data_IF_632151489174
#
_entry.id   IF_632151489174
#
_cell.length_a   1.000
_cell.length_b   1.000
_cell.length_c   1.000
_cell.angle_alpha   90.00
_cell.angle_beta   90.00
_cell.angle_gamma   90.00
#
_symmetry.space_group_name_H-M   'P 1'
#
loop_
_entity.id
_entity.type
_entity.pdbx_description
1 polymer ?
#
# COMPACT_ATOMS: atom_id res chain seq x y z
N UNK A 1 3.90 71.74 5.28
CA UNK A 1 3.71 71.26 6.65
C UNK A 1 2.86 70.83 7.32
N UNK A 2 2.10 69.46 7.00
CA UNK A 2 2.39 68.34 8.02
C UNK A 2 1.33 68.80 9.34
N UNK A 3 0.94 67.81 9.65
CA UNK A 3 0.43 66.73 9.61
C UNK A 3 -0.14 65.79 10.41
N UNK A 4 -0.80 64.50 10.53
CA UNK A 4 -1.41 63.77 11.56
C UNK A 4 -2.59 64.14 12.37
N UNK A 5 -3.50 63.39 12.30
CA UNK A 5 -4.14 61.84 11.82
C UNK A 5 -5.36 61.51 12.41
N UNK A 6 -6.09 61.10 11.41
CA UNK A 6 -7.47 59.80 11.98
C UNK A 6 -8.02 59.65 12.85
N UNK A 7 -9.27 60.05 12.96
CA UNK A 7 -10.77 59.87 11.97
C UNK A 7 -11.40 58.21 12.46
N UNK A 8 -12.48 58.28 12.72
CA UNK A 8 -13.53 57.28 13.19
C UNK A 8 -13.36 56.43 12.11
N UNK A 9 -13.18 54.43 12.44
CA UNK A 9 -13.73 53.87 11.94
C UNK A 9 -15.02 53.46 11.00
N UNK A 10 -14.81 53.85 9.81
CA UNK A 10 -16.26 54.11 8.58
C UNK A 10 -16.56 52.40 8.40
N UNK A 11 -17.71 52.23 8.75
CA UNK A 11 -18.78 50.66 8.29
C UNK A 11 -17.93 51.09 6.75
N UNK A 12 -17.56 49.82 6.49
CA UNK A 12 -17.51 49.29 4.23
C UNK A 12 -17.03 47.85 4.67
N UNK A 13 -17.40 46.81 4.23
CA UNK A 13 -18.14 47.16 2.91
C UNK A 13 -17.56 45.41 2.70
N UNK A 14 -18.54 44.14 2.51
CA UNK A 14 -18.38 43.28 1.28
C UNK A 14 -17.17 42.83 1.32
N UNK A 15 -16.93 41.53 1.47
CA UNK A 15 -15.62 40.56 0.87
C UNK A 15 -15.51 38.97 1.29
N UNK A 16 -16.72 38.21 1.33
CA UNK A 16 -17.07 37.51 1.64
C UNK A 16 -16.77 36.11 0.33
N UNK A 17 -15.77 36.38 -0.58
CA UNK A 17 -16.07 36.17 -2.14
C UNK A 17 -14.46 35.79 -2.44
N UNK A 18 -13.54 34.55 -1.98
CA UNK A 18 -12.36 34.11 -2.44
C UNK A 18 -12.33 32.85 -2.13
N UNK A 19 -12.96 32.04 -1.77
CA UNK A 19 -12.90 31.06 -1.30
C UNK A 19 -13.96 29.89 -2.35
N UNK A 20 -14.54 30.59 -3.31
CA UNK A 20 -15.33 29.81 -4.16
C UNK A 20 -14.86 29.62 -5.36
N UNK A 21 -13.48 29.92 -6.05
CA UNK A 21 -13.18 29.89 -7.08
C UNK A 21 -12.14 28.95 -7.92
N UNK A 22 -12.20 27.98 -6.47
CA UNK A 22 -11.04 27.22 -6.88
C UNK A 22 -11.63 25.59 -7.18
N UNK A 23 -12.83 25.43 -7.43
CA UNK A 23 -13.67 24.36 -7.31
C UNK A 23 -14.47 24.22 -9.03
N UNK A 24 -14.28 25.49 -9.53
CA UNK A 24 -14.83 25.37 -11.03
C UNK A 24 -13.58 25.54 -12.24
N UNK A 25 -12.43 24.71 -11.98
CA UNK A 25 -11.49 24.77 -13.26
C UNK A 25 -10.94 23.24 -13.25
N UNK A 26 -11.46 22.26 -13.26
CA UNK A 26 -10.90 20.64 -13.36
C UNK A 26 -11.86 19.73 -14.36
N UNK A 27 -12.79 20.68 -14.68
CA UNK A 27 -13.83 19.70 -15.72
C UNK A 27 -13.83 19.90 -17.20
N UNK A 28 -12.46 20.03 -17.80
CA UNK A 28 -12.38 19.60 -18.65
C UNK A 28 -11.44 18.51 -19.28
N UNK A 29 -12.12 17.20 -19.16
CA UNK A 29 -12.06 16.10 -19.84
C UNK A 29 -13.53 15.59 -20.56
N UNK A 30 -13.33 15.06 -21.50
CA UNK A 30 -14.53 14.51 -22.14
C UNK A 30 -14.63 13.33 -21.75
N UNK A 31 -16.56 13.13 -21.61
CA UNK A 31 -17.19 12.37 -21.39
C UNK A 31 -17.00 11.29 -22.65
N UNK A 32 -16.35 10.26 -22.41
CA UNK A 32 -16.50 9.09 -23.42
C UNK A 32 -16.60 7.77 -22.30
N UNK A 33 -17.56 7.69 -21.91
CA UNK A 33 -18.07 5.98 -21.37
C UNK A 33 -19.84 5.88 -21.25
N UNK A 34 -20.09 5.16 -22.60
CA UNK A 34 -21.67 4.66 -22.61
C UNK A 34 -21.43 3.75 -21.62
N UNK A 35 -22.08 4.28 -20.37
CA UNK A 35 -22.31 3.24 -19.50
C UNK A 35 -23.51 2.49 -19.76
N UNK A 36 -23.56 1.20 -20.66
CA UNK A 36 -24.86 0.85 -20.84
C UNK A 36 -25.45 0.06 -19.83
N UNK A 37 -26.26 0.89 -19.34
CA UNK A 37 -27.24 0.51 -18.16
C UNK A 37 -27.84 -0.67 -18.66
N UNK A 38 -27.95 -1.88 -18.45
CA UNK A 38 -28.90 -3.00 -18.51
C UNK A 38 -29.86 -2.35 -16.93
N UNK A 39 -30.84 -2.13 -17.33
CA UNK A 39 -31.81 -1.49 -16.18
C UNK A 39 -32.44 -3.24 -16.60
N UNK A 40 -32.13 -3.78 -15.04
CA UNK A 40 -33.72 -4.54 -14.80
C UNK A 40 -34.35 -4.31 -13.66
N UNK A 41 -35.62 -4.13 -13.75
CA UNK A 41 -37.15 -3.73 -12.98
C UNK A 41 -37.15 -4.31 -11.90
N UNK A 42 -37.55 -3.28 -10.70
CA UNK A 42 -38.18 -4.04 -9.71
C UNK A 42 -39.00 -5.36 -9.90
N UNK A 43 -38.24 -6.77 -9.41
CA UNK A 43 -39.44 -7.47 -9.51
C UNK A 43 -39.25 -8.33 -7.97
N UNK A 44 -40.17 -8.32 -7.29
CA UNK A 44 -40.33 -8.55 -5.93
C UNK A 44 -39.23 -9.83 -5.62
N UNK A 45 -39.41 -10.75 -6.58
CA UNK A 45 -38.77 -12.31 -6.85
C UNK A 45 -36.85 -11.69 -7.14
N UNK A 46 -36.17 -10.41 -7.00
CA UNK A 46 -34.91 -10.25 -6.39
C UNK A 46 -34.15 -10.81 -4.98
N UNK A 47 -35.28 -10.17 -4.21
CA UNK A 47 -35.04 -10.14 -2.56
C UNK A 47 -35.28 -11.82 -2.51
N UNK A 48 -35.74 -12.37 -2.82
CA UNK A 48 -35.38 -14.32 -2.44
C UNK A 48 -34.87 -14.62 -2.82
N UNK A 49 -34.06 -14.34 -4.08
CA UNK A 49 -32.95 -15.03 -4.88
C UNK A 49 -31.42 -14.70 -4.32
N UNK A 50 -31.67 -13.58 -3.90
CA UNK A 50 -30.50 -12.70 -2.86
C UNK A 50 -30.59 -13.87 -1.51
N UNK A 51 -31.89 -13.70 -0.77
CA UNK A 51 -31.39 -14.30 0.30
C UNK A 51 -31.56 -16.06 -0.18
N UNK A 52 -31.74 -16.75 -1.26
CA UNK A 52 -31.32 -17.94 -1.29
C UNK A 52 -29.79 -18.10 -1.99
N UNK A 53 -29.21 -17.42 -2.59
CA UNK A 53 -27.41 -17.51 -2.77
C UNK A 53 -26.84 -17.07 -1.13
N UNK A 54 -27.05 -16.15 -0.77
CA UNK A 54 -26.41 -16.05 0.76
C UNK A 54 -26.91 -17.33 2.06
N UNK A 55 -28.15 -17.80 1.59
CA UNK A 55 -28.19 -19.02 2.97
C UNK A 55 -27.54 -20.22 2.19
N UNK A 56 -27.48 -20.22 1.04
CA UNK A 56 -26.27 -21.37 0.55
C UNK A 56 -24.55 -21.05 0.71
N UNK A 57 -24.40 -20.00 0.80
CA UNK A 57 -23.36 -19.48 1.26
C UNK A 57 -22.26 -19.54 2.34
N UNK A 58 -23.81 -19.58 3.67
CA UNK A 58 -23.46 -19.43 5.21
C UNK A 58 -23.49 -21.36 5.19
N UNK A 59 -24.13 -22.11 4.40
CA UNK A 59 -24.39 -24.32 4.75
C UNK A 59 -22.89 -23.84 4.33
N UNK A 60 -22.09 -23.52 3.43
CA UNK A 60 -20.75 -24.02 2.56
C UNK A 60 -19.64 -23.44 4.13
N UNK A 61 -20.40 -22.41 4.91
CA UNK A 61 -19.52 -22.80 5.50
C UNK A 61 -19.37 -23.17 7.19
N UNK A 62 -20.68 -23.54 6.93
CA UNK A 62 -20.37 -24.67 8.59
C UNK A 62 -19.85 -26.06 8.17
N UNK A 63 -19.64 -26.34 7.12
CA UNK A 63 -19.00 -27.69 6.35
C UNK A 63 -17.45 -27.76 6.91
N UNK A 64 -16.91 -26.36 6.82
CA UNK A 64 -15.20 -25.86 7.32
C UNK A 64 -14.90 -26.26 8.63
N UNK A 65 -15.74 -26.15 9.56
CA UNK A 65 -15.27 -25.69 10.95
C UNK A 65 -15.11 -27.68 11.88
N UNK A 66 -15.37 -28.72 10.76
CA UNK A 66 -15.47 -29.99 11.35
C UNK A 66 -14.58 -30.67 11.31
N UNK A 67 -13.64 -30.47 11.83
CA UNK A 67 -12.38 -31.11 12.77
C UNK A 67 -11.10 -31.99 11.83
N UNK A 68 -9.81 -31.99 12.15
CA UNK A 68 -9.28 -33.30 12.24
C UNK A 68 -7.45 -32.45 11.79
N UNK A 69 -7.15 -33.15 13.06
CA UNK A 69 -5.49 -32.76 12.96
C UNK A 69 -4.62 -33.48 12.56
N UNK A 70 -3.32 -32.86 12.00
CA UNK A 70 -1.86 -33.47 11.23
C UNK A 70 -1.60 -34.90 12.77
N UNK A 71 -0.83 -35.40 12.43
CA UNK A 71 0.45 -35.58 11.09
C UNK A 71 0.73 -36.81 10.62
N UNK A 72 1.63 -37.32 9.79
CA UNK A 72 2.35 -38.14 8.94
C UNK A 72 3.69 -38.11 8.18
N UNK A 73 4.55 -38.52 8.32
CA UNK A 73 5.53 -39.35 8.90
C UNK A 73 5.49 -40.04 7.45
N UNK A 74 6.65 -40.49 7.15
CA UNK A 74 7.99 -41.09 7.76
C UNK A 74 9.51 -40.98 6.04
N UNK A 75 10.43 -40.89 6.17
CA UNK A 75 11.81 -41.11 6.26
C UNK A 75 12.10 -41.72 5.41
N UNK A 76 13.84 -42.12 5.50
CA UNK A 76 14.73 -43.42 4.82
C UNK A 76 15.33 -42.34 3.92
N UNK A 77 16.67 -42.09 4.00
CA UNK A 77 18.04 -42.92 3.79
C UNK A 77 18.66 -43.12 2.95
N UNK A 78 20.17 -42.88 3.40
CA UNK A 78 21.58 -43.48 2.42
C UNK A 78 22.18 -42.95 1.73
N UNK A 79 23.32 -42.37 2.37
CA UNK A 79 24.75 -42.90 2.27
C UNK A 79 25.72 -43.62 1.36
N UNK A 80 27.22 -42.77 1.25
CA UNK A 80 27.88 -43.24 0.50
C UNK A 80 28.53 -42.64 -0.99
N UNK A 81 29.80 -42.08 -0.87
CA UNK A 81 31.07 -42.92 -0.75
C UNK A 81 31.53 -43.13 -2.42
N UNK A 82 32.50 -42.37 -3.03
CA UNK A 82 33.69 -42.75 -3.68
C UNK A 82 34.10 -41.39 -4.07
N UNK A 83 35.43 -41.09 -3.90
CA UNK A 83 36.89 -41.57 -3.99
C UNK A 83 37.21 -42.74 -5.07
N UNK A 84 37.76 -41.61 -6.42
CA UNK A 84 37.94 -42.14 -7.71
C UNK A 84 39.34 -41.81 -8.11
N UNK A 85 40.82 -43.18 -8.08
CA UNK A 85 42.01 -42.81 -8.67
C UNK A 85 42.19 -43.29 -9.80
N UNK A 86 43.19 -42.78 -10.56
CA UNK A 86 43.47 -43.29 -11.63
C UNK A 86 44.80 -42.57 -11.55
N UNK A 87 45.75 -43.20 -11.52
CA UNK A 87 46.57 -43.70 -12.46
C UNK A 87 47.62 -42.91 -13.54
N UNK A 88 49.24 -42.71 -13.10
CA UNK A 88 50.40 -43.17 -13.59
C UNK A 88 50.62 -42.69 -15.24
N UNK A 89 51.86 -42.84 -15.69
CA UNK A 89 53.08 -43.26 -15.22
C UNK A 89 54.15 -41.91 -16.55
N UNK A 90 55.25 -41.94 -15.80
CA UNK A 90 56.05 -40.80 -16.45
C UNK A 90 57.58 -40.73 -16.26
N UNK A 91 58.07 -41.86 -15.98
CA UNK A 91 59.57 -41.99 -15.53
C UNK A 91 60.48 -41.42 -16.88
N UNK A 92 61.33 -40.24 -16.24
CA UNK A 92 62.43 -40.25 -17.20
C UNK A 92 63.85 -39.53 -16.34
N UNK A 93 64.94 -40.27 -15.93
CA UNK A 93 65.96 -39.51 -14.73
C UNK A 93 66.48 -38.96 -16.23
N UNK A 94 67.05 -37.88 -16.24
CA UNK A 94 68.63 -37.50 -16.22
C UNK A 94 69.52 -36.93 -15.71
N UNK A 95 70.75 -37.57 -15.00
CA UNK A 95 71.92 -37.40 -14.64
C UNK A 95 72.62 -36.28 -14.91
N UNK A 96 73.54 -35.28 -13.65
CA UNK A 96 74.47 -35.00 -13.62
C UNK A 96 75.31 -34.37 -14.92
N UNK A 97 75.48 -33.05 -14.43
CA UNK A 97 76.91 -32.64 -14.65
C UNK A 97 76.94 -30.93 -14.46
N UNK A 98 77.90 -31.07 -13.26
CA UNK A 98 78.04 -29.91 -12.32
C UNK A 98 79.01 -28.55 -13.00
N UNK A 99 79.11 -27.23 -12.40
CA UNK A 99 80.31 -26.57 -12.11
C UNK A 99 79.93 -25.70 -10.94
N UNK A 100 80.63 -25.38 -9.99
CA UNK A 100 80.58 -24.43 -9.03
C UNK A 100 80.66 -23.14 -9.33
N UNK A 101 79.81 -22.19 -9.28
CA UNK A 101 80.34 -20.61 -9.30
C UNK A 101 79.03 -20.12 -8.20
N UNK A 102 78.89 -19.93 -6.95
CA UNK A 102 77.82 -19.98 -6.56
C UNK A 102 78.19 -18.93 -5.18
N UNK A 103 77.81 -17.42 -5.44
CA UNK A 103 77.58 -16.19 -4.56
C UNK A 103 76.95 -14.99 -5.25
N UNK A 104 77.24 -14.40 -6.43
CA UNK A 104 77.07 -13.06 -6.59
C UNK A 104 75.80 -12.57 -6.97
N UNK A 105 75.34 -13.33 -8.37
CA UNK A 105 74.25 -12.93 -9.06
C UNK A 105 73.09 -13.19 -8.05
N UNK A 106 72.71 -13.67 -7.14
CA UNK A 106 71.62 -13.93 -6.38
C UNK A 106 70.83 -12.83 -5.90
N UNK A 107 71.52 -12.01 -5.30
CA UNK A 107 71.02 -10.85 -4.34
C UNK A 107 70.72 -9.95 -4.95
N UNK A 108 71.13 -9.70 -6.67
CA UNK A 108 70.33 -8.92 -7.67
C UNK A 108 68.48 -8.95 -7.50
N UNK A 109 68.74 -9.93 -8.48
CA UNK A 109 67.19 -11.14 -8.52
C UNK A 109 66.28 -11.29 -7.58
N UNK A 110 66.98 -11.53 -6.09
CA UNK A 110 65.97 -11.74 -5.15
C UNK A 110 65.50 -10.15 -4.83
N UNK A 111 66.03 -9.06 -4.61
CA UNK A 111 66.12 -7.89 -4.54
C UNK A 111 64.94 -7.17 -5.70
N UNK A 112 65.13 -7.08 -6.89
CA UNK A 112 63.95 -7.34 -8.14
C UNK A 112 62.32 -7.75 -7.93
N UNK A 113 62.80 -9.33 -7.32
CA UNK A 113 61.63 -9.89 -6.83
C UNK A 113 60.86 -9.79 -5.82
N UNK A 114 61.86 -9.28 -4.74
CA UNK A 114 60.81 -8.52 -3.59
C UNK A 114 59.99 -6.88 -3.37
N UNK A 115 60.99 -6.20 -4.53
CA UNK A 115 60.09 -5.44 -4.60
C UNK A 115 59.18 -5.22 -5.76
N UNK A 116 59.05 -6.25 -6.78
CA UNK A 116 57.46 -6.55 -7.10
C UNK A 116 56.71 -7.15 -6.26
N UNK A 117 56.77 -8.15 -5.20
CA UNK A 117 56.37 -8.42 -4.28
C UNK A 117 55.41 -7.12 -3.44
N UNK A 118 56.62 -6.74 -3.21
CA UNK A 118 56.02 -5.46 -2.06
C UNK A 118 55.17 -4.24 -3.23
N UNK A 119 54.81 -3.72 -4.62
CA UNK A 119 53.75 -3.34 -5.40
C UNK A 119 53.30 -4.14 -5.43
N UNK A 120 53.00 -5.47 -5.39
CA UNK A 120 51.78 -6.50 -5.61
C UNK A 120 51.17 -6.44 -4.47
N UNK A 121 51.80 -6.37 -3.25
CA UNK A 121 51.11 -6.61 -2.09
C UNK A 121 50.21 -5.03 -1.84
N UNK A 122 50.56 -3.66 -2.13
CA UNK A 122 50.03 -2.99 -2.42
C UNK A 122 48.78 -2.94 -2.95
N UNK A 123 49.20 -3.30 -4.63
CA UNK A 123 47.75 -3.61 -5.18
C UNK A 123 46.95 -4.06 -4.89
N UNK A 124 47.10 -5.00 -4.17
CA UNK A 124 46.00 -6.36 -3.41
C UNK A 124 45.42 -5.63 -2.47
N UNK A 125 45.76 -4.65 -1.43
CA UNK A 125 46.04 -3.87 -0.30
C UNK A 125 44.49 -2.68 -0.47
N UNK A 126 45.21 -2.88 -1.66
CA UNK A 126 44.42 -0.88 -2.44
C UNK A 126 42.98 -1.76 -3.06
N UNK A 127 43.04 -2.71 -3.37
CA UNK A 127 41.73 -3.72 -4.29
C UNK A 127 40.97 -3.98 -3.33
N UNK A 128 41.34 -4.80 -1.78
CA UNK A 128 40.62 -4.62 -0.96
C UNK A 128 39.93 -3.56 0.33
N UNK A 129 40.79 -2.88 -0.17
CA UNK A 129 40.22 -1.39 0.76
C UNK A 129 39.16 -0.83 -0.18
N UNK A 130 39.27 -0.52 -1.43
CA UNK A 130 37.72 -0.53 -2.60
C UNK A 130 36.95 -1.18 -2.28
N UNK A 131 36.75 -2.78 -2.32
CA UNK A 131 36.02 -3.67 -2.00
C UNK A 131 35.18 -3.04 -1.06
N UNK A 132 35.93 -3.00 0.16
CA UNK A 132 35.54 -2.64 1.32
C UNK A 132 34.54 -1.30 1.35
N UNK A 133 35.02 -0.31 1.08
CA UNK A 133 34.41 0.98 0.54
C UNK A 133 33.25 0.76 0.18
N UNK A 134 32.99 -0.25 -1.38
CA UNK A 134 32.07 -0.32 -1.83
C UNK A 134 30.79 -0.89 -0.98
N UNK A 135 31.39 -2.28 -0.39
CA UNK A 135 30.58 -2.97 0.43
C UNK A 135 29.83 -2.12 1.61
N UNK A 136 30.41 -0.72 2.46
CA UNK A 136 29.96 -0.28 3.06
C UNK A 136 28.95 1.08 2.26
N UNK A 137 28.99 1.62 1.66
CA UNK A 137 28.38 2.44 0.62
C UNK A 137 27.00 1.86 0.00
N UNK A 138 27.06 0.07 -0.14
CA UNK A 138 26.42 -0.26 -0.28
C UNK A 138 25.33 -0.51 0.74
N UNK A 139 25.91 -0.84 1.60
CA UNK A 139 24.88 -0.63 2.99
C UNK A 139 24.53 0.44 3.48
N UNK A 140 25.31 1.43 3.51
CA UNK A 140 24.65 3.09 3.74
C UNK A 140 23.34 3.06 2.57
N UNK A 141 23.78 2.96 1.49
CA UNK A 141 22.34 3.32 0.41
C UNK A 141 21.36 2.46 0.71
N UNK A 142 21.17 1.05 1.10
CA UNK A 142 20.21 0.37 1.25
C UNK A 142 19.28 1.10 2.80
N UNK A 143 20.30 1.42 4.17
CA UNK A 143 20.12 1.84 5.00
C UNK A 143 18.77 3.61 4.71
N UNK A 144 19.76 3.83 4.17
CA UNK A 144 19.03 5.35 3.22
C UNK A 144 17.96 5.06 2.66
N UNK A 145 17.48 3.49 1.38
CA UNK A 145 16.19 3.41 1.50
C UNK A 145 15.21 2.97 1.91
N UNK A 146 15.68 2.26 2.92
CA UNK A 146 14.75 1.87 3.83
C UNK A 146 14.07 3.38 4.93
N UNK A 147 14.82 3.86 4.95
CA UNK A 147 14.47 5.35 5.80
C UNK A 147 13.55 6.16 4.86
N UNK A 148 13.94 6.25 3.76
CA UNK A 148 12.60 7.17 2.75
C UNK A 148 11.49 6.24 2.56
N UNK A 149 11.70 4.88 2.57
CA UNK A 149 10.17 3.76 2.68
C UNK A 149 9.49 4.42 3.68
N UNK A 150 10.37 4.08 5.09
CA UNK A 150 9.67 4.69 6.35
C UNK A 150 8.78 5.89 5.97
N UNK A 151 9.69 6.89 5.95
CA UNK A 151 8.96 8.35 5.89
C UNK A 151 8.14 7.73 4.96
N UNK A 152 7.91 7.81 3.62
CA UNK A 152 6.81 7.39 3.14
C UNK A 152 5.68 6.68 3.54
N UNK A 153 5.69 5.49 4.30
CA UNK A 153 4.89 5.18 5.22
C UNK A 153 4.12 5.97 6.29
N UNK A 154 4.53 6.63 7.26
CA UNK A 154 4.46 7.74 8.01
C UNK A 154 3.84 8.75 7.33
N UNK A 155 3.98 9.60 5.98
CA UNK A 155 3.11 10.61 5.24
C UNK A 155 1.67 9.91 4.90
N UNK A 156 1.57 8.16 4.22
CA UNK A 156 0.13 7.92 4.22
C UNK A 156 -0.09 7.52 5.74
N UNK A 157 0.53 6.95 7.13
CA UNK A 157 -0.47 7.24 7.94
C UNK A 157 -1.22 8.52 8.53
N UNK A 158 -0.44 9.54 8.40
CA UNK A 158 -0.67 10.60 8.83
C UNK A 158 -2.18 11.18 7.69
N UNK A 159 -2.15 10.89 6.52
CA UNK A 159 -3.26 11.32 5.97
C UNK A 159 -4.37 10.32 5.89
N UNK A 160 -4.13 9.36 6.14
CA UNK A 160 -5.28 8.31 6.63
C UNK A 160 -5.73 8.86 7.86
N UNK A 161 -4.81 8.86 9.07
CA UNK A 161 -5.61 9.56 10.24
C UNK A 161 -5.79 10.51 10.26
N UNK A 162 -6.14 11.59 9.59
CA UNK A 162 -6.75 13.08 9.32
C UNK A 162 -8.01 12.48 8.74
N UNK A 163 -7.92 11.56 7.79
CA UNK A 163 -9.27 11.31 6.87
C UNK A 163 -10.62 10.80 7.99
N UNK A 164 -9.94 9.62 9.17
CA UNK A 164 -10.57 9.06 10.01
C UNK A 164 -11.05 10.01 10.84
N UNK A 165 -10.41 10.83 11.35
CA UNK A 165 -10.73 11.75 12.53
C UNK A 165 -11.77 13.06 11.78
N UNK A 166 -11.65 13.47 10.57
CA UNK A 166 -12.57 13.80 9.50
C UNK A 166 -13.90 13.06 9.66
N UNK A 167 -13.77 11.62 9.59
CA UNK A 167 -14.59 10.82 9.61
C UNK A 167 -15.69 10.59 10.90
N UNK A 168 -15.06 10.59 12.08
CA UNK A 168 -15.37 10.45 13.17
C UNK A 168 -15.99 11.88 13.60
N UNK A 169 -15.81 12.69 13.37
CA UNK A 169 -16.19 14.10 13.54
C UNK A 169 -17.86 14.18 12.53
N UNK A 170 -17.52 13.94 11.33
CA UNK A 170 -19.15 13.42 10.68
C UNK A 170 -20.18 12.61 11.20
N UNK A 171 -19.45 11.39 11.63
CA UNK A 171 -20.27 10.49 12.70
C UNK A 171 -20.91 11.10 13.84
N UNK A 172 -20.52 11.26 14.43
CA UNK A 172 -21.11 13.00 15.76
C UNK A 172 -22.24 13.41 15.49
N UNK A 173 -21.88 14.36 14.51
CA UNK A 173 -23.01 15.15 13.53
C UNK A 173 -24.30 14.27 13.10
N UNK A 174 -23.70 13.05 12.34
CA UNK A 174 -25.14 12.57 11.92
C UNK A 174 -26.02 11.74 13.33
N UNK A 175 -24.87 11.25 14.12
CA UNK A 175 -25.61 10.82 15.36
C UNK A 175 -26.40 11.69 16.40
N UNK A 176 -25.90 13.21 16.37
CA UNK A 176 -27.03 13.65 16.51
C UNK A 176 -27.87 13.98 15.90
N UNK A 177 -28.31 14.27 14.97
CA UNK A 177 -29.31 14.37 13.76
C UNK A 177 -30.40 13.28 14.39
N UNK A 178 -29.55 12.03 13.99
CA UNK A 178 -30.70 10.77 14.39
C UNK A 178 -31.33 10.73 15.88
N UNK A 179 -30.04 11.43 16.51
CA UNK A 179 -31.28 11.40 18.49
C UNK A 179 -32.10 12.12 17.74
N UNK A 180 -32.25 13.75 17.66
CA UNK A 180 -32.82 14.65 17.42
C UNK A 180 -34.21 14.64 16.88
N UNK A 181 -34.28 13.46 15.80
CA UNK A 181 -35.13 12.58 14.98
C UNK A 181 -36.00 11.72 15.94
N UNK A 182 -35.26 11.01 16.28
CA UNK A 182 -35.99 10.00 17.44
C UNK A 182 -36.86 10.83 18.65
N UNK A 183 -36.14 12.19 19.28
CA UNK A 183 -36.70 12.55 20.30
C UNK A 183 -38.29 13.43 19.59
N UNK A 184 -37.63 14.19 18.15
CA UNK A 184 -39.18 14.67 17.82
C UNK A 184 -40.22 13.38 17.12
N UNK A 185 -39.88 12.68 17.18
CA UNK A 185 -40.88 11.27 16.94
C UNK A 185 -41.74 11.14 18.49
N UNK A 186 -40.79 11.23 19.14
CA UNK A 186 -41.17 10.73 20.75
C UNK A 186 -42.22 12.04 21.18
N UNK A 187 -41.77 13.30 20.71
CA UNK A 187 -42.77 14.67 21.16
C UNK A 187 -44.02 14.89 20.46
N UNK A 188 -44.17 14.10 19.19
CA UNK A 188 -45.15 14.38 18.42
C UNK A 188 -46.29 13.90 19.08
N UNK A 189 -47.60 14.25 19.37
CA UNK A 189 -48.42 13.76 20.53
C UNK A 189 -49.44 12.79 19.44
N UNK A 190 -50.45 11.73 19.96
CA UNK A 190 -51.41 11.20 19.25
C UNK A 190 -51.84 11.89 18.15
N UNK A 191 -52.40 13.28 18.15
CA UNK A 191 -53.25 13.84 17.68
C UNK A 191 -52.30 14.08 15.92
N UNK A 192 -51.20 14.59 16.14
CA UNK A 192 -50.28 15.18 15.49
C UNK A 192 -49.88 14.13 13.99
N UNK A 193 -49.44 13.05 15.21
CA UNK A 193 -49.29 11.62 14.43
C UNK A 193 -50.54 11.02 13.43
N UNK A 194 -51.63 11.11 14.09
CA UNK A 194 -52.58 10.81 13.12
C UNK A 194 -52.82 11.75 11.99
N UNK A 195 -52.59 13.02 12.04
CA UNK A 195 -52.71 13.85 10.78
C UNK A 195 -51.53 13.70 9.68
N UNK A 196 -50.02 13.34 10.42
CA UNK A 196 -49.11 13.30 9.14
C UNK A 196 -49.45 12.03 8.56
N UNK A 197 -50.09 10.61 9.16
CA UNK A 197 -50.66 9.42 8.91
C UNK A 197 -51.47 10.31 7.48
N UNK A 198 -52.36 10.71 8.01
CA UNK A 198 -53.63 11.09 6.99
C UNK A 198 -53.09 11.96 5.69
N UNK A 199 -51.92 12.91 5.90
CA UNK A 199 -51.55 13.54 4.88
C UNK A 199 -50.86 12.54 3.88
N UNK A 200 -49.47 11.22 4.68
CA UNK A 200 -49.19 10.35 3.88
C UNK A 200 -49.95 9.84 2.69
N UNK A 201 -51.00 9.27 3.83
CA UNK A 201 -52.23 8.02 2.61
C UNK A 201 -52.48 9.03 1.49
N UNK A 202 -52.75 10.22 1.66
CA UNK A 202 -53.36 11.72 1.00
C UNK A 202 -52.43 11.02 -0.79
N UNK A 203 -51.21 11.12 0.11
CA UNK A 203 -49.84 11.82 -0.94
C UNK A 203 -49.79 10.31 -1.62
N UNK A 204 -50.15 9.06 -1.11
CA UNK A 204 -49.60 7.84 -1.99
C UNK A 204 -51.12 7.51 -2.30
N UNK A 205 -51.95 8.51 -2.39
CA UNK A 205 -53.54 7.64 -3.35
C UNK A 205 -52.79 8.92 -4.70
N UNK A 206 -52.74 10.09 -4.33
CA UNK A 206 -51.91 11.06 -5.41
C UNK A 206 -51.00 10.54 -6.56
N UNK A 207 -50.19 9.91 -5.82
CA UNK A 207 -48.92 9.06 -6.47
C UNK A 207 -49.60 7.84 -7.17
N UNK A 208 -50.19 7.09 -6.97
CA UNK A 208 -51.02 6.06 -7.44
C UNK A 208 -51.86 6.62 -8.64
N UNK A 209 -52.43 7.27 -8.36
CA UNK A 209 -53.33 7.74 -9.69
C UNK A 209 -52.39 8.51 -11.08
N UNK A 210 -51.44 9.13 -10.73
CA UNK A 210 -50.26 9.85 -11.39
C UNK A 210 -49.74 8.07 -12.24
N UNK A 211 -49.28 7.43 -11.25
CA UNK A 211 -48.59 6.18 -12.13
C UNK A 211 -49.64 5.28 -12.82
N UNK A 212 -50.82 5.30 -12.56
CA UNK A 212 -52.05 4.44 -13.11
C UNK A 212 -52.54 5.39 -14.76
N UNK A 213 -52.06 7.02 -14.67
CA UNK A 213 -52.65 7.90 -15.82
C UNK A 213 -50.96 7.72 -17.15
N UNK A 214 -49.74 7.50 -15.99
CA UNK A 214 -48.69 7.11 -17.17
C UNK A 214 -48.39 5.77 -17.89
N UNK A 215 -49.31 4.90 -17.08
CA UNK A 215 -49.12 3.22 -17.45
C UNK A 215 -50.15 3.67 -18.69
N UNK A 216 -51.56 4.57 -18.95
CA UNK A 216 -52.04 4.74 -20.41
C UNK A 216 -51.69 5.20 -21.84
N UNK A 217 -50.58 5.83 -21.13
CA UNK A 217 -49.85 6.32 -22.44
C UNK A 217 -49.05 5.03 -23.04
#
# INVERSE_FOLDING_TARGET
>A
DDSQGEAFPTISGLEAEQDRENIIKTSALPHNSPLRVTSLAADEGTQDLEITILKARIKLLEDKDRGGAKPSREDATIKGRSLETEEEAGVEKSTERGSNDTKELKLPLVRYAKEEEATRAVDVQVAREMEEQLAREDQRRNEQIARDDEIARIHAEEELQMMIDGLDRSNEMIAKHLHEYEQAADELSIGEKIELINELVKYQDHHSKILKYQAQQ
#
